data_IF_440501579811
#
_entry.id   IF_440501579811
#
_cell.length_a   1.000
_cell.length_b   1.000
_cell.length_c   1.000
_cell.angle_alpha   90.00
_cell.angle_beta   90.00
_cell.angle_gamma   90.00
#
_symmetry.space_group_name_H-M   'P 1'
#
loop_
_entity.id
_entity.type
_entity.pdbx_description
1 polymer ?
#
# COMPACT_ATOMS: atom_id res chain seq x y z
N UNK A 1 -13.69 18.14 11.70
CA UNK A 1 -13.71 17.47 11.69
C UNK A 1 -13.37 16.69 13.51
N UNK A 2 -14.15 16.07 14.06
CA UNK A 2 -13.49 15.65 14.99
C UNK A 2 -12.49 14.64 14.94
N UNK A 3 -11.45 14.43 15.81
CA UNK A 3 -10.40 13.32 15.62
C UNK A 3 -11.14 12.00 16.24
N UNK A 4 -11.00 10.89 15.47
CA UNK A 4 -11.01 9.73 15.91
C UNK A 4 -9.70 9.49 16.82
N UNK A 5 -9.59 8.59 18.06
CA UNK A 5 -8.73 8.13 18.83
C UNK A 5 -8.64 6.51 19.10
N UNK A 6 -8.26 6.01 18.61
CA UNK A 6 -8.36 4.40 18.81
C UNK A 6 -6.97 3.74 19.15
N UNK A 7 -7.24 2.76 20.37
CA UNK A 7 -5.88 2.35 21.67
C UNK A 7 -6.42 1.02 21.14
N UNK A 8 -4.57 0.19 22.07
CA UNK A 8 -4.73 -1.03 22.40
C UNK A 8 -4.43 -1.87 20.95
N UNK A 9 -5.18 -3.16 21.26
CA UNK A 9 -5.04 -4.15 20.09
C UNK A 9 -5.83 -3.83 19.06
N UNK A 10 -6.75 -3.04 18.63
CA UNK A 10 -7.74 -2.52 17.59
C UNK A 10 -6.92 -2.05 16.54
N UNK A 11 -5.95 -0.94 17.52
CA UNK A 11 -5.23 -0.05 16.64
C UNK A 11 -3.92 -0.27 15.79
N UNK A 12 -3.42 -1.45 17.12
CA UNK A 12 -2.25 -2.15 16.00
C UNK A 12 -2.50 -3.01 15.45
N UNK A 13 -3.75 -3.74 15.28
CA UNK A 13 -4.30 -4.82 13.91
C UNK A 13 -4.85 -3.76 12.62
N UNK A 14 -5.10 -2.91 12.92
CA UNK A 14 -5.41 -1.69 11.90
C UNK A 14 -4.20 -1.22 10.80
N UNK A 15 -3.00 -1.04 11.81
CA UNK A 15 -2.02 -0.24 11.63
C UNK A 15 -0.82 -1.69 10.71
N UNK A 16 -1.44 -3.27 11.60
CA UNK A 16 -0.46 -4.10 10.37
C UNK A 16 -1.20 -4.71 9.35
N UNK A 17 -2.72 -4.34 9.48
CA UNK A 17 -3.36 -4.63 7.73
C UNK A 17 -2.42 -3.31 6.83
N UNK A 18 -2.79 -2.56 7.47
CA UNK A 18 -2.14 -1.04 5.97
C UNK A 18 -0.37 -1.77 5.92
N UNK A 19 0.57 -1.92 6.61
CA UNK A 19 1.92 -2.50 6.76
C UNK A 19 1.48 -4.07 5.57
N UNK A 20 1.09 -4.75 6.16
CA UNK A 20 1.06 -5.57 5.29
C UNK A 20 0.44 -5.49 3.64
N UNK A 21 -0.82 -5.08 3.22
CA UNK A 21 -1.08 -4.19 1.99
C UNK A 21 -0.08 -3.53 1.22
N UNK A 22 0.84 -2.92 2.01
CA UNK A 22 2.18 -2.06 1.44
C UNK A 22 3.02 -2.87 0.90
N UNK A 23 3.48 -3.91 2.07
CA UNK A 23 4.68 -4.96 1.92
C UNK A 23 3.91 -6.12 0.49
N UNK A 24 2.73 -6.62 0.70
CA UNK A 24 2.43 -7.33 -0.20
C UNK A 24 2.61 -7.19 -1.60
N UNK A 25 2.06 -5.74 -2.11
CA UNK A 25 2.26 -5.39 -3.62
C UNK A 25 3.81 -4.92 -3.50
N UNK A 26 4.74 -4.41 -2.54
CA UNK A 26 5.68 -4.38 -3.36
C UNK A 26 7.03 -5.10 -3.02
N UNK A 27 6.66 -6.16 -2.40
CA UNK A 27 7.71 -7.42 -2.03
C UNK A 27 7.53 -7.96 -3.45
N UNK A 28 6.67 -8.20 -4.39
CA UNK A 28 6.59 -9.24 -5.44
C UNK A 28 7.89 -8.49 -6.60
N UNK A 29 7.94 -7.15 -6.53
CA UNK A 29 8.98 -6.63 -7.69
C UNK A 29 9.97 -6.57 -7.01
N UNK A 30 10.71 -7.46 -5.99
CA UNK A 30 11.96 -7.79 -5.47
C UNK A 30 13.55 -8.60 -6.26
N UNK A 31 14.20 -8.30 -6.37
CA UNK A 31 15.45 -9.04 -7.36
C UNK A 31 15.35 -9.26 -8.63
N UNK A 32 16.22 -9.61 -9.06
CA UNK A 32 16.31 -10.17 -10.54
C UNK A 32 14.87 -10.64 -11.33
N UNK A 33 14.07 -11.77 -10.63
CA UNK A 33 13.37 -12.26 -10.84
C UNK A 33 12.14 -11.58 -10.25
N UNK A 34 12.11 -10.40 -9.82
CA UNK A 34 10.25 -9.73 -9.45
C UNK A 34 9.59 -9.92 -10.60
N UNK A 35 8.07 -9.67 -10.14
CA UNK A 35 7.29 -9.89 -10.95
C UNK A 35 6.59 -8.38 -11.25
N UNK A 36 5.81 -8.28 -12.44
CA UNK A 36 5.34 -6.62 -12.48
C UNK A 36 3.93 -6.48 -11.64
N UNK A 37 4.16 -5.45 -11.29
CA UNK A 37 2.94 -4.82 -10.73
C UNK A 37 2.24 -4.16 -12.02
N UNK A 38 0.88 -3.81 -11.94
CA UNK A 38 0.24 -3.30 -12.65
C UNK A 38 -0.24 -2.13 -11.98
N UNK A 39 -0.39 -0.68 -12.68
CA UNK A 39 -0.80 0.26 -11.80
C UNK A 39 -1.69 1.44 -12.90
N UNK A 40 -2.94 1.43 -12.29
CA UNK A 40 -4.30 1.89 -13.26
C UNK A 40 -3.85 3.51 -13.18
N UNK A 41 -3.97 4.06 -14.42
CA UNK A 41 -3.87 5.56 -14.67
C UNK A 41 -5.44 5.72 -14.95
N UNK A 42 -5.99 7.16 -14.64
CA UNK A 42 -7.24 7.80 -15.35
C UNK A 42 -7.11 8.05 -16.52
N UNK A 43 -6.02 8.56 -17.25
CA UNK A 43 -6.17 8.25 -18.86
C UNK A 43 -5.14 7.89 -19.43
N UNK A 44 -5.25 6.65 -20.66
CA UNK A 44 -4.00 6.15 -21.45
C UNK A 44 -4.06 4.81 -20.72
N UNK A 45 -2.92 4.23 -20.85
CA UNK A 45 -2.65 2.72 -20.85
C UNK A 45 -1.73 2.97 -19.29
N UNK A 46 -2.17 1.78 -18.10
CA UNK A 46 -1.73 1.58 -17.20
C UNK A 46 -0.30 1.07 -17.51
N UNK A 47 0.51 1.72 -16.30
CA UNK A 47 1.81 1.53 -16.15
C UNK A 47 1.78 0.18 -15.69
N UNK A 48 3.00 -0.35 -16.12
CA UNK A 48 3.63 -1.76 -15.66
C UNK A 48 4.99 -1.26 -15.11
N UNK A 49 5.22 -2.15 -14.20
CA UNK A 49 6.50 -1.36 -13.08
C UNK A 49 7.20 -2.90 -12.82
N UNK A 50 8.65 -2.99 -12.34
CA UNK A 50 8.58 -3.55 -11.78
C UNK A 50 9.59 -2.77 -10.32
N UNK A 51 9.64 -2.09 -10.75
CA UNK A 51 10.21 -0.37 -9.35
C UNK A 51 9.38 -0.81 -8.21
N UNK A 52 9.92 -0.67 -6.98
CA UNK A 52 8.84 -1.20 -6.27
C UNK A 52 8.91 0.42 -5.49
N UNK A 53 9.71 1.10 -5.66
CA UNK A 53 9.38 2.73 -5.17
C UNK A 53 8.20 3.15 -6.16
N UNK A 54 7.86 3.04 -7.10
CA UNK A 54 7.06 3.30 -8.14
C UNK A 54 5.50 2.91 -7.63
N UNK A 55 5.69 1.57 -7.12
CA UNK A 55 4.60 0.60 -6.61
C UNK A 55 4.19 1.13 -4.84
N UNK A 56 4.52 1.62 -4.11
CA UNK A 56 4.89 2.20 -3.18
C UNK A 56 3.73 3.45 -3.11
N UNK A 57 4.91 4.19 -3.89
CA UNK A 57 4.11 5.74 -4.18
C UNK A 57 2.34 5.44 -4.57
N UNK A 58 1.61 5.02 -4.73
CA UNK A 58 0.57 4.80 -5.29
C UNK A 58 -0.28 3.89 -4.85
N UNK A 59 0.11 3.26 -3.47
CA UNK A 59 -0.84 3.11 -2.31
C UNK A 59 -1.53 3.82 -1.79
N UNK A 60 -2.81 3.96 -1.51
CA UNK A 60 -3.54 4.56 -0.64
C UNK A 60 -4.73 3.76 -0.36
N UNK A 61 -4.71 3.64 1.02
CA UNK A 61 -5.86 2.90 1.18
C UNK A 61 -7.12 3.90 1.97
N UNK A 62 -8.40 3.15 1.59
CA UNK A 62 -9.58 3.77 2.24
C UNK A 62 -9.88 3.80 3.96
N UNK A 63 -9.52 3.20 4.30
CA UNK A 63 -9.21 2.97 6.26
C UNK A 63 -8.34 4.14 6.50
N UNK A 64 -8.19 5.17 7.53
CA UNK A 64 -7.54 6.04 7.85
C UNK A 64 -6.59 5.14 8.43
N UNK A 65 -6.72 4.84 9.32
CA UNK A 65 -6.00 3.61 9.86
C UNK A 65 -4.91 2.79 9.75
N UNK A 66 -5.20 2.40 8.36
CA UNK A 66 -4.50 1.34 8.16
C UNK A 66 -3.55 2.23 6.86
N UNK A 67 -3.88 2.84 6.28
CA UNK A 67 -3.62 3.96 5.30
C UNK A 67 -2.43 4.81 6.58
N UNK A 68 -2.30 4.90 7.69
CA UNK A 68 -1.47 5.55 8.66
C UNK A 68 -0.04 4.57 8.41
N UNK A 69 -0.20 3.29 8.60
CA UNK A 69 0.47 2.48 8.47
C UNK A 69 1.11 1.31 7.24
N UNK A 70 0.61 1.85 5.97
CA UNK A 70 0.91 1.56 4.80
C UNK A 70 2.05 2.62 4.09
#
# INVERSE_FOLDING_TARGET
MAKQIVTGENSRQAILRGVNILADAVKITLGPKGRNAVIEKKFGAPIITKDGVTVAKEIELQDPLENMGA
#
